data_IF_601042286465
#
_entry.id   IF_601042286465
#
_cell.length_a   1.000
_cell.length_b   1.000
_cell.length_c   1.000
_cell.angle_alpha   90.00
_cell.angle_beta   90.00
_cell.angle_gamma   90.00
#
_symmetry.space_group_name_H-M   'P 1'
#
loop_
_entity.id
_entity.type
_entity.pdbx_description
1 polymer ?
#
# COMPACT_ATOMS: atom_id res chain seq x y z
N UNK A 1 15.11 -8.66 13.44
CA UNK A 1 16.22 -7.44 13.60
C UNK A 1 15.45 -6.50 13.13
N UNK A 2 15.39 -5.36 12.97
CA UNK A 2 14.99 -4.15 12.33
C UNK A 2 16.07 -3.66 11.58
N UNK A 3 16.55 -3.40 10.59
CA UNK A 3 17.27 -2.12 9.73
C UNK A 3 17.08 -1.30 10.09
N UNK A 4 18.58 -0.76 10.03
CA UNK A 4 18.37 0.83 10.96
C UNK A 4 17.99 1.70 9.67
N UNK A 5 17.30 2.64 10.91
CA UNK A 5 16.92 3.70 9.87
C UNK A 5 17.75 4.55 8.57
N UNK A 6 17.63 5.06 7.75
CA UNK A 6 18.23 5.52 6.98
C UNK A 6 18.30 6.65 7.11
N UNK A 7 19.32 7.59 7.50
CA UNK A 7 19.33 9.50 7.65
C UNK A 7 20.13 10.08 6.38
N UNK A 8 19.27 10.75 6.28
CA UNK A 8 19.76 12.33 5.07
C UNK A 8 19.69 13.48 5.44
N UNK A 9 20.52 13.95 5.16
CA UNK A 9 19.96 15.93 5.33
C UNK A 9 20.47 16.85 4.44
N UNK A 10 20.01 17.83 3.76
CA UNK A 10 20.24 19.02 3.18
C UNK A 10 20.40 20.19 3.68
N UNK A 11 21.11 20.94 2.91
CA UNK A 11 20.73 21.86 3.33
C UNK A 11 20.10 23.11 2.65
N UNK A 12 20.35 24.32 2.99
CA UNK A 12 19.21 25.72 2.20
C UNK A 12 19.35 25.19 0.75
N UNK A 13 20.32 24.48 0.01
CA UNK A 13 20.28 24.49 -1.61
C UNK A 13 20.08 23.18 -1.73
N UNK A 14 19.35 22.36 -1.29
CA UNK A 14 18.91 20.86 -0.92
C UNK A 14 19.91 20.33 -1.86
N UNK A 15 21.22 20.49 -1.33
CA UNK A 15 22.21 19.96 -1.20
C UNK A 15 22.63 18.74 -0.66
N UNK A 16 22.72 17.37 -0.10
CA UNK A 16 23.50 16.70 0.55
C UNK A 16 24.42 16.80 1.38
N UNK A 17 24.36 17.06 2.68
CA UNK A 17 25.77 17.57 3.74
C UNK A 17 25.56 16.18 4.94
N UNK A 18 24.54 14.96 4.72
CA UNK A 18 24.59 14.04 5.40
C UNK A 18 23.83 12.79 5.11
N UNK A 19 24.50 11.45 5.01
CA UNK A 19 24.32 10.54 4.17
C UNK A 19 25.00 9.23 5.33
N UNK A 20 23.85 8.59 6.22
CA UNK A 20 24.17 7.51 7.15
C UNK A 20 24.41 6.66 6.05
N UNK A 21 25.41 5.32 6.75
CA UNK A 21 25.73 4.37 6.19
C UNK A 21 24.20 2.99 5.81
N UNK A 22 23.49 3.31 6.55
CA UNK A 22 21.92 2.68 6.38
C UNK A 22 21.34 3.01 5.05
N UNK A 23 21.52 4.55 4.56
CA UNK A 23 21.24 5.26 3.81
C UNK A 23 22.19 4.75 2.09
N UNK A 24 23.00 4.84 2.47
CA UNK A 24 24.09 3.64 1.41
C UNK A 24 23.62 2.31 1.27
N UNK A 25 23.62 1.78 1.93
CA UNK A 25 22.43 0.36 1.47
C UNK A 25 21.65 0.50 0.79
N UNK A 26 20.61 1.56 1.79
CA UNK A 26 19.02 1.56 0.89
C UNK A 26 19.36 2.61 -0.36
N UNK A 27 20.25 3.02 -1.05
CA UNK A 27 19.75 3.99 -2.06
C UNK A 27 21.10 3.25 -3.02
N UNK A 28 21.82 2.56 -2.68
CA UNK A 28 22.92 1.81 -3.93
C UNK A 28 23.77 2.81 -3.73
N UNK A 29 23.99 3.70 -3.11
CA UNK A 29 25.42 4.96 -3.34
C UNK A 29 26.17 5.30 -1.87
N UNK A 30 27.38 5.63 -2.29
CA UNK A 30 28.48 5.65 -1.66
C UNK A 30 28.15 7.21 -1.06
N UNK A 31 28.38 7.63 0.49
CA UNK A 31 28.21 8.98 0.83
C UNK A 31 29.41 10.02 -0.03
N UNK A 32 30.15 9.29 -0.17
CA UNK A 32 31.51 9.86 -1.16
C UNK A 32 31.38 10.63 -2.01
N UNK A 33 30.27 10.19 -2.95
CA UNK A 33 30.17 10.50 -4.19
C UNK A 33 28.63 11.44 -4.03
N UNK A 34 27.66 11.27 -3.14
CA UNK A 34 26.80 11.87 -3.08
C UNK A 34 26.85 13.13 -1.97
N UNK A 35 27.47 13.66 -1.54
CA UNK A 35 27.99 14.68 -0.54
C UNK A 35 28.12 15.81 -1.87
N UNK A 36 27.23 16.74 -1.21
CA UNK A 36 27.10 18.08 -1.63
C UNK A 36 26.43 18.03 -2.70
N UNK A 37 25.92 16.99 -3.51
CA UNK A 37 25.19 16.85 -4.92
C UNK A 37 24.17 17.46 -4.69
N UNK A 38 22.96 17.64 -5.38
CA UNK A 38 21.13 17.71 -5.64
C UNK A 38 20.61 16.65 -5.03
N UNK A 39 20.09 16.45 -4.08
CA UNK A 39 19.00 15.71 -3.52
C UNK A 39 18.50 15.23 -4.50
N UNK A 40 17.92 15.95 -5.11
CA UNK A 40 17.11 15.23 -6.46
C UNK A 40 18.00 14.75 -7.48
N UNK A 41 19.60 14.16 -7.51
CA UNK A 41 20.07 12.99 -7.94
C UNK A 41 19.91 11.72 -7.05
N UNK A 42 19.37 11.99 -5.92
CA UNK A 42 18.84 10.77 -5.36
C UNK A 42 17.11 10.57 -5.84
N UNK A 43 16.79 11.29 -4.73
CA UNK A 43 14.78 11.05 -4.62
C UNK A 43 14.48 12.69 -5.16
N UNK A 44 13.10 12.72 -4.98
CA UNK A 44 12.39 13.93 -5.38
C UNK A 44 12.34 14.82 -3.98
N UNK A 45 12.84 16.21 -4.14
CA UNK A 45 12.83 16.91 -3.28
C UNK A 45 11.80 18.04 -3.01
N UNK A 46 10.71 17.45 -3.13
CA UNK A 46 9.67 18.74 -3.04
C UNK A 46 9.08 18.63 -1.76
N UNK A 47 9.14 17.29 -1.14
CA UNK A 47 8.88 17.31 0.65
C UNK A 47 9.83 18.00 1.34
N UNK A 48 11.10 17.60 0.90
CA UNK A 48 12.06 18.73 1.44
C UNK A 48 12.51 20.43 1.24
N UNK A 49 12.54 20.40 0.02
CA UNK A 49 11.66 21.91 -0.18
C UNK A 49 10.77 21.99 0.34
N UNK A 50 9.53 21.79 0.16
CA UNK A 50 8.22 22.41 1.49
C UNK A 50 8.13 22.41 3.18
N UNK A 51 9.06 21.33 3.64
CA UNK A 51 9.56 21.90 5.41
C UNK A 51 10.59 23.01 4.84
N UNK A 52 11.67 23.06 4.30
CA UNK A 52 12.76 24.16 4.26
C UNK A 52 11.83 25.56 4.28
N UNK A 53 11.01 25.89 3.32
CA UNK A 53 10.13 27.06 2.85
C UNK A 53 9.20 26.84 4.37
N UNK A 54 8.62 26.39 4.71
CA UNK A 54 7.16 26.67 5.49
C UNK A 54 7.96 25.64 6.73
N UNK A 55 9.03 25.47 7.54
CA UNK A 55 9.41 24.99 8.62
C UNK A 55 8.19 24.26 9.50
N UNK A 56 6.97 23.44 8.89
CA UNK A 56 6.02 22.29 8.77
C UNK A 56 6.95 21.02 8.90
N UNK A 57 7.38 20.52 9.47
CA UNK A 57 7.97 18.89 9.92
C UNK A 57 6.56 18.24 9.16
N UNK A 58 7.10 16.63 8.83
CA UNK A 58 6.32 16.23 8.02
C UNK A 58 6.47 14.94 8.47
N UNK A 59 5.78 14.10 9.01
CA UNK A 59 5.63 12.55 9.72
C UNK A 59 5.17 11.70 9.54
N UNK A 60 5.18 10.49 9.38
CA UNK A 60 4.37 9.28 8.97
C UNK A 60 4.81 9.30 7.39
N UNK A 61 4.82 9.59 6.93
CA UNK A 61 4.22 9.73 5.35
C UNK A 61 5.21 8.43 4.65
N UNK A 62 4.09 7.67 3.91
CA UNK A 62 4.62 6.57 2.96
C UNK A 62 4.92 6.79 1.84
N UNK A 63 6.02 6.90 1.13
CA UNK A 63 6.05 7.29 -0.27
C UNK A 63 6.61 5.49 -1.02
N UNK A 64 6.83 5.29 -2.23
CA UNK A 64 7.16 4.63 -3.08
C UNK A 64 7.76 5.35 -3.84
N UNK A 65 9.16 4.62 -4.01
CA UNK A 65 10.43 5.06 -5.29
C UNK A 65 10.49 3.79 -6.20
N UNK A 66 9.96 3.91 -6.98
CA UNK A 66 10.03 3.26 -8.49
C UNK A 66 11.73 2.82 -8.85
N UNK A 67 12.62 3.85 -8.61
CA UNK A 67 13.60 3.55 -9.16
C UNK A 67 14.47 2.38 -7.99
N UNK A 68 14.03 2.70 -6.82
CA UNK A 68 14.81 1.61 -5.99
C UNK A 68 13.61 0.47 -5.46
N UNK A 69 12.51 0.50 -5.91
CA UNK A 69 11.68 -0.65 -5.55
C UNK A 69 11.51 -0.50 -4.14
N UNK A 70 11.33 0.52 -3.58
CA UNK A 70 11.39 0.79 -2.01
C UNK A 70 9.83 1.15 -1.43
N UNK A 71 9.50 0.67 -0.67
CA UNK A 71 8.67 1.43 0.63
C UNK A 71 8.84 2.00 1.47
N UNK A 72 8.70 3.13 1.41
CA UNK A 72 9.81 4.28 2.88
C UNK A 72 8.35 5.04 3.56
N UNK A 73 8.67 4.66 4.98
CA UNK A 73 8.29 5.74 5.88
C UNK A 73 9.22 6.67 6.29
N UNK A 74 8.46 8.30 5.64
CA UNK A 74 9.34 8.95 6.07
C UNK A 74 9.57 10.26 7.15
N UNK A 75 9.43 10.51 8.12
CA UNK A 75 10.03 11.97 8.97
C UNK A 75 11.07 12.98 7.75
N UNK A 76 10.25 13.79 7.72
CA UNK A 76 10.92 15.20 7.32
C UNK A 76 11.40 16.05 8.57
N UNK A 77 11.96 16.65 9.02
CA UNK A 77 12.42 17.93 9.79
C UNK A 77 13.38 18.84 9.16
N UNK A 78 12.69 19.85 9.90
CA UNK A 78 13.75 20.82 9.89
C UNK A 78 14.62 20.94 10.63
N UNK A 79 15.73 21.57 11.04
CA UNK A 79 16.79 21.94 12.29
C UNK A 79 17.07 23.52 11.68
N UNK A 80 16.61 24.07 12.72
CA UNK A 80 16.63 25.52 12.66
C UNK A 80 18.81 25.59 13.35
N UNK A 81 18.85 25.11 13.83
CA UNK A 81 19.99 25.72 14.26
C UNK A 81 21.27 25.19 13.13
N UNK A 82 21.24 24.62 12.10
CA UNK A 82 21.70 24.17 11.03
C UNK A 82 21.32 24.60 10.01
N UNK A 83 20.08 25.25 10.05
CA UNK A 83 19.57 25.55 8.23
C UNK A 83 19.19 24.50 7.68
N UNK A 84 18.53 23.41 7.81
CA UNK A 84 19.14 22.65 7.13
C UNK A 84 17.93 21.87 7.38
N UNK A 85 17.17 20.45 6.66
CA UNK A 85 16.43 19.36 6.17
C UNK A 85 16.82 17.82 6.82
N UNK A 86 16.39 17.63 7.59
CA UNK A 86 16.56 15.95 7.50
C UNK A 86 15.43 15.00 7.22
N UNK A 87 15.96 13.68 6.66
CA UNK A 87 15.02 12.59 6.60
C UNK A 87 15.22 11.73 7.10
N UNK A 88 14.22 11.19 8.35
CA UNK A 88 14.36 9.79 8.86
C UNK A 88 13.29 8.75 7.88
N UNK A 89 14.35 7.59 6.76
CA UNK A 89 13.66 6.94 6.13
C UNK A 89 13.55 5.05 6.88
N UNK A 90 12.44 4.63 7.01
CA UNK A 90 12.15 3.64 7.78
C UNK A 90 11.82 2.70 6.20
N UNK A 91 12.71 2.09 5.80
CA UNK A 91 12.36 0.93 4.38
C UNK A 91 10.91 -0.15 4.73
N UNK A 92 9.92 0.12 4.52
CA UNK A 92 8.90 -0.84 5.48
C UNK A 92 8.38 -1.43 3.64
N UNK A 93 9.31 -2.11 2.87
CA UNK A 93 9.15 -2.70 1.24
C UNK A 93 8.94 -4.32 1.81
N UNK A 94 9.04 -4.76 2.59
CA UNK A 94 8.43 -6.31 3.02
C UNK A 94 7.51 -5.97 3.75
N UNK A 95 6.70 -5.52 4.72
CA UNK A 95 5.61 -5.06 5.31
C UNK A 95 4.48 -4.50 4.43
N UNK A 96 4.70 -4.00 3.50
CA UNK A 96 3.93 -3.30 2.24
C UNK A 96 3.52 -4.59 1.14
N UNK A 97 4.70 -5.07 0.64
CA UNK A 97 4.52 -6.77 -0.07
C UNK A 97 3.80 -7.52 0.77
N UNK A 98 3.67 -7.75 1.87
CA UNK A 98 3.18 -9.00 2.75
C UNK A 98 1.77 -8.18 2.78
N UNK A 99 1.42 -7.15 2.89
CA UNK A 99 0.02 -6.37 3.16
C UNK A 99 -1.24 -6.51 1.78
N UNK A 100 0.08 -6.18 0.51
CA UNK A 100 -0.44 -6.29 -0.95
C UNK A 100 -0.49 -7.75 -1.38
N UNK A 101 -0.18 -8.84 -1.10
CA UNK A 101 0.04 -10.31 -1.18
C UNK A 101 -1.28 -10.73 -0.14
N UNK A 102 -1.77 -10.30 1.19
CA UNK A 102 -2.91 -10.90 1.51
C UNK A 102 -4.01 -10.60 1.34
N UNK A 103 -3.90 -9.21 0.86
CA UNK A 103 -5.11 -8.36 0.20
C UNK A 103 -5.56 -8.97 -1.18
N UNK A 104 -4.70 -9.31 -2.09
CA UNK A 104 -5.13 -10.25 -3.02
C UNK A 104 -5.36 -11.66 -2.80
N UNK A 105 -5.25 -12.51 -2.07
CA UNK A 105 -5.43 -13.43 -1.71
C UNK A 105 -6.76 -13.38 -1.31
N UNK A 106 -7.11 -12.55 -0.40
CA UNK A 106 -8.88 -12.06 -0.10
C UNK A 106 -9.24 -11.88 -1.17
N UNK A 107 -9.28 -10.98 -1.93
CA UNK A 107 -9.86 -10.64 -3.35
C UNK A 107 -9.45 -12.15 -4.22
N UNK A 108 -8.99 -12.65 -4.57
CA UNK A 108 -9.27 -14.24 -4.72
C UNK A 108 -10.27 -14.96 -4.42
N UNK A 109 -10.52 -15.02 -2.95
CA UNK A 109 -11.37 -15.69 -2.07
C UNK A 109 -12.46 -15.52 -2.39
N UNK A 110 -12.76 -14.13 -2.26
CA UNK A 110 -14.32 -13.93 -2.70
C UNK A 110 -14.80 -14.20 -3.95
N UNK A 111 -13.35 -14.05 -5.07
CA UNK A 111 -14.49 -14.34 -6.50
C UNK A 111 -14.18 -15.77 -6.62
N UNK A 112 -13.37 -16.92 -6.08
CA UNK A 112 -13.96 -18.43 -5.98
C UNK A 112 -15.54 -18.69 -5.28
N UNK A 113 -15.35 -17.30 -4.11
CA UNK A 113 -16.99 -18.22 -3.41
C UNK A 113 -18.19 -17.65 -4.14
N UNK A 114 -17.63 -16.23 -4.99
CA UNK A 114 -18.91 -15.78 -5.94
C UNK A 114 -19.13 -16.83 -7.29
N UNK A 115 -18.28 -17.48 -7.47
CA UNK A 115 -18.37 -18.75 -8.49
C UNK A 115 -18.57 -19.73 -8.13
N UNK A 116 -18.99 -20.17 -6.66
CA UNK A 116 -19.54 -21.26 -6.21
C UNK A 116 -21.20 -20.63 -6.37
N UNK A 117 -21.47 -19.79 -5.41
CA UNK A 117 -23.13 -19.37 -5.63
C UNK A 117 -23.59 -19.34 -6.66
N UNK A 118 -23.11 -18.43 -7.59
CA UNK A 118 -23.05 -18.41 -9.51
C UNK A 118 -23.68 -19.90 -9.60
N UNK A 119 -23.04 -20.68 -9.70
CA UNK A 119 -23.35 -22.33 -9.51
C UNK A 119 -24.00 -22.75 -9.47
N UNK A 120 -24.45 -22.92 -8.18
CA UNK A 120 -25.38 -23.33 -7.43
C UNK A 120 -26.99 -22.49 -7.97
N UNK A 121 -26.73 -21.19 -8.18
CA UNK A 121 -28.17 -20.73 -8.79
C UNK A 121 -28.72 -21.34 -9.81
N UNK A 122 -27.55 -21.53 -10.62
CA UNK A 122 -27.60 -21.98 -12.22
C UNK A 122 -28.44 -22.92 -12.21
N UNK A 123 -27.36 -23.51 -11.27
CA UNK A 123 -28.11 -25.69 -10.78
C UNK A 123 -29.58 -25.71 -10.42
N UNK A 124 -30.02 -24.76 -9.78
CA UNK A 124 -31.45 -24.30 -8.86
C UNK A 124 -32.27 -23.91 -10.11
N UNK A 125 -32.01 -23.16 -11.35
CA UNK A 125 -32.78 -22.50 -12.12
C UNK A 125 -32.82 -23.77 -12.59
N UNK A 126 -31.98 -24.47 -13.33
CA UNK A 126 -31.64 -25.92 -14.14
C UNK A 126 -32.77 -26.78 -13.57
N UNK A 127 -33.12 -26.87 -11.86
CA UNK A 127 -34.07 -27.81 -11.44
C UNK A 127 -35.27 -27.43 -11.68
N UNK A 128 -35.45 -26.01 -11.33
CA UNK A 128 -36.89 -25.60 -11.53
C UNK A 128 -37.12 -26.06 -13.26
N UNK A 129 -36.41 -25.56 -13.54
CA UNK A 129 -36.92 -25.94 -15.52
C UNK A 129 -37.72 -27.31 -15.64
N UNK A 130 -36.58 -28.33 -15.20
CA UNK A 130 -36.53 -29.70 -15.03
C UNK A 130 -38.20 -30.38 -14.75
N UNK A 131 -38.47 -29.69 -13.67
CA UNK A 131 -40.05 -29.57 -12.86
C UNK A 131 -40.92 -29.23 -13.74
N UNK A 132 -40.67 -28.56 -15.06
CA UNK A 132 -41.97 -28.18 -15.91
C UNK A 132 -42.56 -26.98 -15.40
N UNK A 133 -43.43 -27.16 -14.48
CA UNK A 133 -44.31 -25.96 -14.14
C UNK A 133 -43.95 -25.48 -12.64
N UNK A 134 -43.72 -24.02 -12.42
CA UNK A 134 -43.29 -23.84 -11.39
C UNK A 134 -44.54 -22.84 -10.70
N UNK A 135 -45.42 -23.45 -9.65
CA UNK A 135 -46.32 -23.14 -8.71
C UNK A 135 -45.83 -21.29 -8.22
N UNK A 136 -46.73 -20.75 -7.98
CA UNK A 136 -46.20 -19.74 -6.96
C UNK A 136 -45.07 -19.42 -5.73
N UNK A 137 -45.56 -20.91 -4.63
CA UNK A 137 -45.03 -21.69 -3.88
C UNK A 137 -43.27 -21.67 -4.21
N UNK A 138 -43.48 -22.20 -5.27
CA UNK A 138 -42.28 -22.91 -5.65
C UNK A 138 -40.93 -21.70 -5.83
N UNK A 139 -41.82 -20.66 -7.07
CA UNK A 139 -40.89 -19.47 -7.15
C UNK A 139 -40.47 -19.03 -5.69
N UNK A 140 -41.69 -18.76 -4.81
CA UNK A 140 -41.28 -17.67 -3.65
C UNK A 140 -39.86 -18.72 -3.16
N UNK A 141 -39.91 -20.13 -2.84
CA UNK A 141 -39.28 -20.67 -2.42
C UNK A 141 -37.67 -20.53 -3.02
N UNK A 142 -37.36 -20.37 -4.09
CA UNK A 142 -36.35 -20.06 -5.15
C UNK A 142 -36.14 -18.40 -5.49
N UNK A 143 -36.95 -17.88 -4.21
CA UNK A 143 -36.48 -16.73 -4.32
C UNK A 143 -35.69 -16.65 -3.02
N UNK A 144 -36.15 -17.68 -2.34
CA UNK A 144 -35.85 -17.42 -1.17
C UNK A 144 -34.58 -17.66 -0.62
N UNK A 145 -34.53 -19.05 -1.31
CA UNK A 145 -33.12 -19.73 -1.69
C UNK A 145 -32.26 -18.58 -2.47
N UNK A 146 -32.43 -18.09 -3.09
CA UNK A 146 -31.28 -17.22 -3.56
C UNK A 146 -30.69 -16.20 -2.95
N UNK A 147 -32.06 -14.95 -2.19
CA UNK A 147 -31.67 -14.36 -1.16
C UNK A 147 -30.74 -14.85 0.06
N UNK A 148 -30.68 -16.22 0.49
CA UNK A 148 -30.37 -16.35 1.65
C UNK A 148 -28.41 -16.73 1.06
N UNK A 149 -28.21 -16.94 -0.36
CA UNK A 149 -26.76 -17.11 -0.76
C UNK A 149 -26.25 -15.93 -0.94
N UNK A 150 -27.13 -14.98 -1.35
CA UNK A 150 -26.71 -13.40 -1.45
C UNK A 150 -26.55 -12.98 -0.06
N UNK A 151 -26.85 -13.18 1.00
CA UNK A 151 -26.62 -12.81 1.87
C UNK A 151 -25.74 -13.56 2.77
N UNK A 152 -25.54 -14.61 2.35
CA UNK A 152 -24.18 -15.36 3.05
C UNK A 152 -23.23 -15.06 2.02
N UNK A 153 -23.31 -14.49 1.55
CA UNK A 153 -21.73 -13.66 0.01
C UNK A 153 -21.58 -12.62 0.72
N UNK A 154 -22.55 -11.62 1.51
CA UNK A 154 -22.45 -10.20 2.08
C UNK A 154 -21.68 -10.44 3.18
N UNK A 155 -21.87 -11.45 4.04
CA UNK A 155 -21.35 -11.69 5.17
C UNK A 155 -19.77 -12.03 4.92
N UNK A 156 -19.25 -12.79 3.81
CA UNK A 156 -17.77 -13.29 3.67
C UNK A 156 -17.47 -12.05 3.03
N UNK A 157 -18.17 -10.63 2.68
CA UNK A 157 -17.54 -9.58 1.84
C UNK A 157 -17.27 -8.77 3.36
N UNK A 158 -17.81 -8.84 4.04
CA UNK A 158 -17.56 -8.03 5.42
C UNK A 158 -16.60 -8.53 6.27
N UNK A 159 -16.42 -9.66 6.57
CA UNK A 159 -15.15 -10.26 6.57
C UNK A 159 -13.46 -10.04 6.28
#
# INVERSE_FOLDING_TARGET
DKAPDSILAVNSDMRIVEFSKAAELCFGKRRSDVKHTPLSSIIQDDDFRQVYQSHNNIYGKKVYYPQYQLYMLQDIIYMEEQDSVMGLFQNITAEETKKQQQYAMKLETVEMAQDVIDKQMMVAQQIASLLGETTAETKVSLTKLRNMILSDQEELERK
#
